data_IF_962553528761
#
_entry.id   IF_962553528761
#
_cell.length_a   1.000
_cell.length_b   1.000
_cell.length_c   1.000
_cell.angle_alpha   90.00
_cell.angle_beta   90.00
_cell.angle_gamma   90.00
#
_symmetry.space_group_name_H-M   'P 1'
#
loop_
_entity.id
_entity.type
_entity.pdbx_description
1 polymer ?
#
# COMPACT_ATOMS: atom_id res chain seq x y z
N UNK A 1 -53.57 12.51 59.36
CA UNK A 1 -54.99 11.70 58.38
C UNK A 1 -54.23 11.49 56.81
N UNK A 2 -54.13 10.09 56.56
CA UNK A 2 -53.48 9.04 55.53
C UNK A 2 -54.42 8.54 54.41
N UNK A 3 -54.27 9.18 53.60
CA UNK A 3 -53.60 8.94 52.02
C UNK A 3 -53.02 9.30 51.16
N UNK A 4 -52.06 8.39 50.56
CA UNK A 4 -51.37 8.43 49.50
C UNK A 4 -52.53 7.97 48.86
N UNK A 5 -52.76 8.44 47.57
CA UNK A 5 -54.13 7.85 46.80
C UNK A 5 -53.27 7.58 45.49
N UNK A 6 -53.31 6.17 44.67
CA UNK A 6 -53.20 5.90 43.49
C UNK A 6 -53.49 7.10 42.41
N UNK A 7 -52.69 7.93 41.84
CA UNK A 7 -53.36 8.46 40.76
C UNK A 7 -53.94 7.28 39.30
N UNK A 8 -55.80 7.79 39.01
CA UNK A 8 -56.16 6.75 38.47
C UNK A 8 -56.47 7.70 37.19
N UNK A 9 -55.98 6.92 36.06
CA UNK A 9 -56.17 7.23 34.68
C UNK A 9 -57.54 6.93 34.29
N UNK A 10 -58.37 8.04 33.53
CA UNK A 10 -59.28 8.03 33.06
C UNK A 10 -59.35 7.23 31.52
N UNK A 11 -58.94 6.12 31.26
CA UNK A 11 -58.77 5.17 30.22
C UNK A 11 -59.93 5.72 29.44
N UNK A 12 -60.83 6.09 28.75
CA UNK A 12 -61.72 6.54 28.13
C UNK A 12 -61.05 8.06 27.72
N UNK A 13 -61.27 8.82 28.16
CA UNK A 13 -60.42 10.22 28.03
C UNK A 13 -58.88 9.70 27.03
N UNK A 14 -57.94 9.23 27.81
CA UNK A 14 -57.23 8.59 26.80
C UNK A 14 -57.39 8.15 25.81
N UNK A 15 -58.11 7.46 25.60
CA UNK A 15 -58.15 6.87 23.68
C UNK A 15 -59.17 7.63 23.47
N UNK A 16 -59.63 8.23 23.41
CA UNK A 16 -60.41 9.36 22.99
C UNK A 16 -59.31 10.28 22.32
N UNK A 17 -58.69 11.06 23.22
CA UNK A 17 -57.66 12.32 23.37
C UNK A 17 -56.35 11.77 22.46
N UNK A 18 -56.05 10.45 22.50
CA UNK A 18 -54.88 10.02 21.99
C UNK A 18 -54.60 9.71 20.59
N UNK A 19 -56.02 9.35 20.19
CA UNK A 19 -56.10 9.06 19.00
C UNK A 19 -56.48 9.68 17.44
N UNK A 20 -56.67 11.26 17.65
CA UNK A 20 -56.93 12.15 17.58
C UNK A 20 -55.83 12.92 16.87
N UNK A 21 -54.37 12.84 17.60
CA UNK A 21 -53.36 13.49 17.68
C UNK A 21 -52.62 12.90 16.66
N UNK A 22 -52.57 11.43 17.11
CA UNK A 22 -51.81 10.48 15.37
C UNK A 22 -52.87 10.35 14.33
N UNK A 23 -53.75 10.95 14.18
CA UNK A 23 -54.63 11.01 12.48
C UNK A 23 -54.41 12.36 12.00
N UNK A 24 -54.34 13.33 13.07
CA UNK A 24 -54.14 14.72 12.30
C UNK A 24 -53.07 15.01 12.11
N UNK A 25 -51.97 15.09 13.16
CA UNK A 25 -50.63 14.99 13.13
C UNK A 25 -50.11 13.69 12.40
N UNK A 26 -50.56 12.83 11.55
CA UNK A 26 -49.94 11.69 10.68
C UNK A 26 -49.01 12.57 9.05
N UNK A 27 -49.22 13.66 9.31
CA UNK A 27 -48.36 15.28 8.46
C UNK A 27 -46.99 15.58 9.09
N UNK A 28 -46.69 15.03 10.29
CA UNK A 28 -45.37 15.54 10.86
C UNK A 28 -45.09 14.26 10.47
N UNK A 29 -45.22 12.98 10.17
CA UNK A 29 -43.93 12.42 9.23
C UNK A 29 -44.87 11.95 7.58
N UNK A 30 -44.12 13.55 6.98
CA UNK A 30 -43.92 13.60 5.95
C UNK A 30 -43.08 12.10 5.40
N UNK A 31 -43.50 11.04 4.91
CA UNK A 31 -43.18 10.17 4.58
C UNK A 31 -41.63 10.77 3.57
N UNK A 32 -40.94 10.26 4.49
CA UNK A 32 -39.20 10.73 3.92
C UNK A 32 -39.28 10.55 1.87
N UNK A 33 -38.69 11.55 1.45
CA UNK A 33 -38.74 11.04 0.05
C UNK A 33 -38.76 9.78 -0.56
N UNK A 34 -39.19 9.38 -1.49
CA UNK A 34 -39.05 8.04 -1.45
C UNK A 34 -37.41 7.84 -1.87
N UNK A 35 -36.56 6.72 -1.07
CA UNK A 35 -35.60 6.95 -1.28
C UNK A 35 -35.07 6.32 -2.63
N UNK A 36 -34.16 6.71 -3.57
CA UNK A 36 -33.84 6.71 -4.91
C UNK A 36 -33.12 4.88 -4.68
N UNK A 37 -34.37 4.42 -5.32
CA UNK A 37 -33.85 3.12 -5.60
C UNK A 37 -33.73 2.67 -6.81
N UNK A 38 -32.44 2.36 -6.86
CA UNK A 38 -31.62 1.79 -7.79
C UNK A 38 -31.98 0.47 -8.58
N UNK A 39 -32.80 1.01 -9.90
CA UNK A 39 -33.28 -0.34 -10.16
C UNK A 39 -32.16 -0.85 -11.04
N UNK A 40 -32.18 -2.13 -9.82
CA UNK A 40 -31.20 -3.50 -10.35
C UNK A 40 -32.19 -4.24 -11.59
N UNK A 41 -31.71 -4.10 -12.80
CA UNK A 41 -32.53 -4.69 -13.75
C UNK A 41 -32.52 -6.35 -13.69
N UNK A 42 -33.80 -7.18 -13.55
CA UNK A 42 -33.27 -8.46 -13.54
C UNK A 42 -32.46 -9.30 -14.63
N UNK A 43 -31.61 -8.40 -15.47
CA UNK A 43 -30.87 -8.74 -16.41
C UNK A 43 -29.22 -8.29 -15.46
N UNK A 44 -28.95 -9.64 -14.68
CA UNK A 44 -27.70 -9.43 -13.63
C UNK A 44 -26.57 -8.46 -13.84
N UNK A 45 -26.33 -8.13 -12.83
CA UNK A 45 -24.73 -7.38 -12.85
C UNK A 45 -24.55 -6.22 -13.79
N UNK A 46 -25.19 -5.59 -14.76
CA UNK A 46 -24.92 -4.47 -15.05
C UNK A 46 -24.77 -3.49 -14.23
N UNK A 47 -23.83 -3.40 -13.55
CA UNK A 47 -22.96 -2.60 -13.16
C UNK A 47 -22.67 -1.26 -14.55
N UNK A 48 -23.48 0.03 -14.25
CA UNK A 48 -23.03 0.62 -15.28
C UNK A 48 -21.82 1.36 -15.41
N UNK A 49 -20.52 0.11 -15.57
CA UNK A 49 -19.34 0.58 -15.57
C UNK A 49 -19.37 0.63 -17.09
N UNK A 50 -18.73 2.34 -17.66
CA UNK A 50 -18.95 2.69 -18.94
C UNK A 50 -18.09 1.65 -19.93
N UNK A 51 -18.64 0.72 -20.96
CA UNK A 51 -17.42 0.19 -21.41
C UNK A 51 -16.25 0.51 -22.03
N UNK A 52 -16.40 1.93 -22.53
CA UNK A 52 -14.65 2.62 -22.54
C UNK A 52 -14.36 3.37 -21.26
N UNK A 53 -13.05 2.53 -21.29
CA UNK A 53 -12.32 3.43 -20.09
C UNK A 53 -12.42 4.81 -19.71
N UNK A 54 -12.82 5.44 -18.84
CA UNK A 54 -12.68 6.93 -18.36
C UNK A 54 -11.07 7.10 -18.50
N UNK A 55 -11.19 8.79 -18.70
CA UNK A 55 -9.73 9.31 -18.37
C UNK A 55 -9.17 8.68 -16.97
N UNK A 56 -10.33 8.73 -15.93
CA UNK A 56 -9.84 8.94 -14.82
C UNK A 56 -9.48 7.41 -14.31
N UNK A 57 -10.46 6.36 -15.34
CA UNK A 57 -9.62 4.80 -14.80
C UNK A 57 -8.62 4.73 -15.43
N UNK A 58 -8.35 4.83 -16.74
CA UNK A 58 -6.98 4.87 -17.24
C UNK A 58 -6.02 5.16 -16.28
N UNK A 59 -6.15 6.77 -16.06
CA UNK A 59 -4.80 7.22 -14.89
C UNK A 59 -4.81 6.57 -13.74
N UNK A 60 -5.97 6.00 -12.96
CA UNK A 60 -6.00 5.34 -12.15
C UNK A 60 -5.12 4.03 -12.19
N UNK A 61 -5.48 3.14 -13.13
CA UNK A 61 -4.79 2.25 -13.75
C UNK A 61 -3.30 2.13 -13.67
N UNK A 62 -2.81 3.30 -14.75
CA UNK A 62 -1.17 3.20 -15.20
C UNK A 62 -0.65 4.16 -13.54
N UNK A 63 -1.40 4.22 -12.53
CA UNK A 63 -1.03 4.79 -10.97
C UNK A 63 -0.31 2.99 -10.76
N UNK A 64 -0.96 2.52 -10.21
CA UNK A 64 -0.82 0.89 -10.15
C UNK A 64 -0.10 -0.20 -11.17
N UNK A 65 -0.29 0.14 -12.33
CA UNK A 65 0.21 -0.54 -13.26
C UNK A 65 1.95 -1.62 -12.38
N UNK A 66 2.28 -0.45 -12.42
CA UNK A 66 4.04 -0.92 -11.94
C UNK A 66 4.51 -1.36 -10.15
N UNK A 67 3.27 -0.58 -9.70
CA UNK A 67 3.87 -0.73 -8.29
C UNK A 67 3.97 -2.54 -7.49
N UNK A 68 3.68 -3.35 -8.26
CA UNK A 68 3.86 -4.93 -7.80
C UNK A 68 5.29 -4.75 -8.10
N UNK A 69 5.84 -5.07 -9.36
CA UNK A 69 7.47 -4.98 -9.87
C UNK A 69 7.99 -3.85 -8.94
N UNK A 70 7.72 -2.10 -8.48
CA UNK A 70 8.19 -1.48 -8.05
C UNK A 70 8.85 -2.15 -6.48
N UNK A 71 7.59 -3.17 -5.56
CA UNK A 71 7.82 -3.46 -4.47
C UNK A 71 9.11 -4.60 -4.77
N UNK A 72 8.81 -5.51 -5.34
CA UNK A 72 9.32 -6.69 -5.35
C UNK A 72 11.02 -5.94 -5.57
N UNK A 73 11.31 -5.29 -6.60
CA UNK A 73 12.42 -4.57 -7.06
C UNK A 73 13.26 -4.01 -5.42
N UNK A 74 12.23 -2.71 -4.74
CA UNK A 74 12.76 -2.71 -3.67
C UNK A 74 12.84 -3.66 -2.25
N UNK A 75 12.15 -4.48 -2.50
CA UNK A 75 12.52 -5.67 -1.16
C UNK A 75 14.29 -5.67 -1.99
N UNK A 76 13.82 -6.65 -2.91
CA UNK A 76 15.44 -7.23 -3.22
C UNK A 76 16.36 -5.97 -3.36
N UNK A 77 16.33 -4.71 -3.65
CA UNK A 77 17.22 -4.23 -3.16
C UNK A 77 17.91 -3.82 -1.75
N UNK A 78 16.83 -3.64 -0.73
CA UNK A 78 16.77 -3.64 0.91
C UNK A 78 17.40 -5.16 1.31
N UNK A 79 17.62 -6.93 1.00
CA UNK A 79 17.93 -7.17 1.24
C UNK A 79 19.45 -7.45 0.78
N UNK A 80 19.93 -6.66 -0.73
CA UNK A 80 21.04 -6.27 -0.66
C UNK A 80 21.87 -5.62 0.16
N UNK A 81 21.15 -5.05 0.47
CA UNK A 81 22.19 -3.66 0.93
C UNK A 81 22.22 -4.10 2.39
N UNK A 82 21.14 -5.23 3.14
CA UNK A 82 21.34 -5.78 4.50
C UNK A 82 22.23 -7.00 4.28
N UNK A 83 22.73 -7.35 3.30
CA UNK A 83 23.93 -8.78 2.94
C UNK A 83 25.59 -7.45 3.29
N UNK A 84 25.08 -6.31 2.45
CA UNK A 84 26.17 -5.71 2.29
C UNK A 84 26.59 -5.50 3.61
N UNK A 85 25.70 -4.45 4.58
CA UNK A 85 25.95 -4.14 5.49
C UNK A 85 26.50 -5.40 6.53
N UNK A 86 25.89 -6.39 6.54
CA UNK A 86 26.30 -7.84 7.69
C UNK A 86 27.76 -8.26 7.04
N UNK A 87 28.01 -8.03 5.51
CA UNK A 87 29.65 -8.41 5.73
C UNK A 87 30.55 -7.41 6.32
N UNK A 88 31.35 -8.41 6.67
CA UNK A 88 32.55 -7.62 7.35
C UNK A 88 32.93 -6.31 6.90
N UNK A 89 32.90 -5.33 7.16
CA UNK A 89 33.70 -4.08 7.21
C UNK A 89 35.02 -4.69 6.64
N UNK A 90 35.62 -4.35 5.04
CA UNK A 90 36.78 -5.34 4.73
C UNK A 90 38.42 -3.90 5.61
N UNK A 91 37.44 -3.21 6.08
CA UNK A 91 38.53 -1.85 7.03
C UNK A 91 38.66 -1.87 8.26
N UNK A 92 37.89 -3.01 9.03
CA UNK A 92 37.73 -3.03 10.42
C UNK A 92 38.45 -4.45 10.79
N UNK A 93 39.18 -5.42 9.84
CA UNK A 93 40.18 -6.23 10.22
C UNK A 93 41.07 -6.48 9.69
N UNK A 94 41.71 -6.00 9.21
CA UNK A 94 43.33 -5.99 9.10
C UNK A 94 43.98 -5.19 9.69
N UNK A 95 44.89 -5.83 10.62
CA UNK A 95 45.99 -5.38 11.46
C UNK A 95 46.99 -5.14 10.39
N UNK A 96 47.45 -3.97 9.86
CA UNK A 96 47.96 -3.39 8.65
C UNK A 96 49.20 -2.54 9.83
N UNK A 97 50.55 -2.90 9.28
CA UNK A 97 51.77 -1.72 9.92
C UNK A 97 51.55 -1.16 8.56
N UNK A 98 51.08 -0.04 9.32
CA UNK A 98 51.53 1.51 8.01
C UNK A 98 53.07 1.73 7.99
N UNK A 99 53.70 1.36 7.02
CA UNK A 99 54.57 1.52 6.14
C UNK A 99 54.75 3.19 5.57
N UNK A 100 55.54 4.25 6.25
CA UNK A 100 55.69 5.24 4.84
C UNK A 100 55.30 5.02 3.62
N UNK A 101 54.28 5.95 3.16
CA UNK A 101 53.90 5.90 1.49
C UNK A 101 55.10 6.03 0.78
N UNK A 102 55.83 5.46 -0.17
CA UNK A 102 56.85 5.74 -1.41
C UNK A 102 56.18 5.86 -2.83
N UNK A 103 55.55 6.82 -3.15
CA UNK A 103 54.80 7.16 -4.29
C UNK A 103 55.54 6.83 -5.56
N UNK A 104 56.87 7.08 -5.72
CA UNK A 104 57.62 5.89 -6.95
C UNK A 104 57.01 4.79 -7.09
N UNK A 105 57.25 3.69 -5.73
CA UNK A 105 56.86 2.35 -5.68
C UNK A 105 55.47 2.03 -6.06
N UNK A 106 54.59 2.33 -5.17
CA UNK A 106 53.23 2.18 -5.12
C UNK A 106 52.37 2.57 -6.41
N UNK A 107 53.43 4.00 -7.16
CA UNK A 107 52.97 3.81 -8.88
C UNK A 107 53.42 2.90 -9.75
N UNK A 108 54.61 2.17 -9.49
CA UNK A 108 54.99 0.95 -10.09
C UNK A 108 54.14 -0.38 -10.14
N UNK A 109 53.53 -0.27 -8.80
CA UNK A 109 53.02 -1.89 -8.19
C UNK A 109 51.36 -1.55 -8.64
N UNK A 110 51.02 -0.53 -8.41
CA UNK A 110 49.40 -0.08 -9.56
C UNK A 110 49.69 -0.57 -11.06
N UNK A 111 50.57 0.27 -11.48
CA UNK A 111 50.48 -0.20 -13.18
C UNK A 111 50.83 -1.75 -13.30
N UNK A 112 51.88 -2.05 -12.62
CA UNK A 112 52.36 -3.78 -13.05
C UNK A 112 50.89 -4.79 -12.16
N UNK A 113 50.16 -4.84 -11.23
CA UNK A 113 49.34 -5.27 -10.92
C UNK A 113 47.95 -4.61 -12.45
N UNK A 114 47.84 -3.66 -12.64
CA UNK A 114 46.74 -3.13 -13.44
C UNK A 114 47.38 -4.02 -14.80
N UNK A 115 48.23 -4.18 -15.00
CA UNK A 115 49.03 -4.99 -16.32
C UNK A 115 48.62 -6.55 -16.38
N UNK A 116 49.01 -6.77 -14.92
CA UNK A 116 48.31 -8.62 -14.40
C UNK A 116 47.01 -8.68 -14.89
N UNK A 117 46.48 -8.08 -14.12
CA UNK A 117 44.76 -7.86 -14.45
C UNK A 117 44.13 -8.11 -15.39
N UNK A 118 44.77 -7.18 -16.43
CA UNK A 118 44.30 -7.16 -18.25
C UNK A 118 44.84 -8.40 -18.68
N UNK A 119 45.70 -9.03 -18.00
CA UNK A 119 46.74 -10.27 -18.90
C UNK A 119 45.49 -11.41 -18.69
N UNK A 120 45.50 -11.05 -17.20
CA UNK A 120 44.29 -12.63 -16.53
C UNK A 120 42.89 -12.44 -17.50
N UNK A 121 42.38 -10.92 -17.59
CA UNK A 121 41.14 -11.47 -18.39
C UNK A 121 40.84 -11.55 -19.90
N UNK A 122 42.37 -11.58 -20.48
CA UNK A 122 42.26 -12.09 -21.60
C UNK A 122 42.53 -13.26 -21.51
N UNK A 123 43.59 -13.92 -20.61
CA UNK A 123 43.40 -15.65 -21.00
C UNK A 123 42.44 -16.20 -20.25
N UNK A 124 41.26 -15.75 -20.16
CA UNK A 124 40.03 -16.13 -19.36
C UNK A 124 39.23 -16.25 -20.62
N UNK A 125 39.23 -14.56 -21.12
CA UNK A 125 38.10 -14.47 -22.48
C UNK A 125 38.68 -15.90 -23.71
N UNK A 126 40.29 -16.21 -23.48
CA UNK A 126 40.93 -16.96 -24.31
C UNK A 126 40.75 -18.58 -24.24
N UNK A 127 40.06 -18.46 -23.02
CA UNK A 127 39.70 -20.01 -22.62
C UNK A 127 38.33 -20.63 -23.85
N UNK A 128 38.62 -21.61 -24.59
CA UNK A 128 37.42 -22.28 -25.14
C UNK A 128 36.36 -22.90 -23.99
N UNK A 129 34.78 -22.13 -24.28
CA UNK A 129 33.73 -22.72 -23.36
C UNK A 129 33.65 -24.06 -23.90
N UNK A 130 33.95 -25.07 -22.89
CA UNK A 130 33.28 -26.47 -22.55
C UNK A 130 32.48 -26.28 -22.84
N UNK A 131 31.61 -26.60 -23.38
CA UNK A 131 30.36 -26.75 -23.50
C UNK A 131 29.68 -28.41 -22.84
#
# INVERSE_FOLDING_TARGET
MTRSRRACFDVANVLETYQPRARTHGHLFVPDPPTPCVKISEDGNQHDAPKEKTAFSSARDSHYENMYQKAIQMAKEMDQMEKVAASPCLDSSQDVELKPADPEKDKKESEEKAKQAKKKYDEDMAKPFSC
#
